data_IF_907869408471
#
_entry.id   IF_907869408471
#
_cell.length_a   1.000
_cell.length_b   1.000
_cell.length_c   1.000
_cell.angle_alpha   90.00
_cell.angle_beta   90.00
_cell.angle_gamma   90.00
#
_symmetry.space_group_name_H-M   'P 1'
#
loop_
_entity.id
_entity.type
_entity.pdbx_description
1 polymer ?
#
# COMPACT_ATOMS: atom_id res chain seq x y z
N UNK A 1 -3.11 19.94 -7.81
CA UNK A 1 -2.82 18.55 -7.60
C UNK A 1 -3.57 17.82 -6.25
N UNK A 2 -4.45 17.25 -6.36
CA UNK A 2 -5.27 16.28 -5.09
C UNK A 2 -4.02 15.66 -4.70
N UNK A 3 -3.68 16.03 -3.40
CA UNK A 3 -2.80 14.88 -2.57
C UNK A 3 -3.85 13.11 -1.80
N UNK A 4 -3.09 12.74 -3.48
CA UNK A 4 -4.18 11.36 -3.62
C UNK A 4 -3.98 10.78 -2.00
N UNK A 5 -4.23 10.82 -1.05
CA UNK A 5 -4.06 9.56 0.28
C UNK A 5 -4.89 8.52 -0.15
N UNK A 6 -4.21 7.21 0.63
CA UNK A 6 -4.96 6.12 1.42
C UNK A 6 -5.96 6.58 2.00
N UNK A 7 -7.18 5.83 1.62
CA UNK A 7 -8.27 6.01 2.76
C UNK A 7 -8.50 4.99 3.56
N UNK A 8 -9.05 5.06 4.61
CA UNK A 8 -9.09 4.15 5.79
C UNK A 8 -9.21 2.75 5.30
N UNK A 9 -8.65 1.89 5.97
CA UNK A 9 -8.96 0.33 5.68
C UNK A 9 -10.90 0.06 5.45
N UNK A 10 -11.63 -0.73 4.58
CA UNK A 10 -13.02 -0.43 4.54
C UNK A 10 -13.03 -1.47 5.80
N UNK A 11 -12.75 -2.61 5.70
CA UNK A 11 -12.91 -3.88 6.88
C UNK A 11 -12.92 -3.35 8.23
N UNK A 12 -11.68 -2.50 8.47
CA UNK A 12 -11.47 -2.14 10.30
C UNK A 12 -11.44 -0.90 10.25
N UNK A 13 -11.22 0.22 8.98
CA UNK A 13 -11.23 1.53 9.41
C UNK A 13 -9.92 2.17 9.78
N UNK A 14 -9.11 0.93 9.68
CA UNK A 14 -7.22 1.65 10.47
C UNK A 14 -6.51 1.83 9.10
N UNK A 15 -5.40 2.69 9.30
CA UNK A 15 -4.32 3.19 8.60
C UNK A 15 -4.14 1.74 7.41
N UNK A 16 -3.38 2.42 6.14
CA UNK A 16 -2.97 1.44 5.21
C UNK A 16 -1.99 2.73 5.00
N UNK A 17 -0.78 1.69 3.97
CA UNK A 17 0.60 2.46 3.84
C UNK A 17 1.48 2.64 2.75
N UNK A 18 2.00 3.10 1.83
CA UNK A 18 2.31 2.85 1.01
C UNK A 18 4.02 2.47 1.38
N UNK A 19 4.72 1.30 0.36
CA UNK A 19 5.80 0.92 0.53
C UNK A 19 6.56 0.96 -0.63
N UNK A 20 7.78 1.68 -0.32
CA UNK A 20 8.63 1.61 -1.66
C UNK A 20 9.25 -0.22 -2.23
N UNK A 21 9.13 -0.77 -3.30
CA UNK A 21 10.17 -1.85 -3.48
C UNK A 21 11.16 -1.02 -4.86
N UNK A 22 11.60 -2.27 -5.18
CA UNK A 22 12.29 -2.18 -6.44
C UNK A 22 11.06 -3.36 -7.63
N UNK A 23 11.40 -3.65 -8.82
CA UNK A 23 10.65 -4.07 -9.61
C UNK A 23 10.51 -5.22 -9.55
N UNK A 24 11.61 -6.32 -8.84
CA UNK A 24 11.25 -7.92 -8.04
C UNK A 24 10.43 -7.61 -6.82
N UNK A 25 9.35 -6.77 -6.69
CA UNK A 25 9.36 -6.71 -5.12
C UNK A 25 9.54 -6.56 -3.86
N UNK A 26 11.25 -6.60 -3.64
CA UNK A 26 12.10 -7.26 -2.69
C UNK A 26 11.75 -5.24 -1.97
N UNK A 27 11.39 -5.44 -0.55
CA UNK A 27 11.27 -3.72 0.09
C UNK A 27 12.39 -3.17 -0.05
N UNK A 28 12.12 -1.72 0.05
CA UNK A 28 13.06 -0.73 -0.57
C UNK A 28 12.81 0.13 0.93
N UNK A 29 13.97 1.24 1.06
CA UNK A 29 13.57 2.12 1.94
C UNK A 29 12.76 3.43 1.19
N UNK A 30 12.46 4.46 1.89
CA UNK A 30 12.20 5.55 1.28
C UNK A 30 12.68 6.51 0.23
N UNK A 31 14.15 6.41 0.94
CA UNK A 31 15.40 6.93 0.16
C UNK A 31 15.24 6.58 -1.67
N UNK A 32 15.19 5.02 -1.71
CA UNK A 32 15.38 4.65 -3.40
C UNK A 32 14.29 5.12 -3.96
N UNK A 33 13.37 5.47 -3.66
CA UNK A 33 12.19 6.74 -4.90
C UNK A 33 13.18 7.91 -5.43
N UNK A 34 14.44 8.30 -4.56
CA UNK A 34 15.31 9.26 -5.18
C UNK A 34 16.40 8.74 -6.44
N UNK A 35 16.67 7.53 -6.23
CA UNK A 35 17.31 6.94 -6.87
C UNK A 35 17.81 5.07 -7.00
N UNK A 36 16.19 4.61 -8.20
CA UNK A 36 16.20 3.63 -8.11
C UNK A 36 17.14 2.89 -9.10
N UNK A 37 18.00 2.24 -8.45
CA UNK A 37 19.26 0.95 -9.59
C UNK A 37 18.65 0.03 -10.30
N UNK A 38 17.45 -0.62 -9.43
CA UNK A 38 16.62 -2.17 -10.05
C UNK A 38 15.31 -1.76 -10.30
N UNK A 39 15.27 -0.54 -11.23
CA UNK A 39 13.64 0.03 -11.31
C UNK A 39 12.49 0.29 -10.27
N UNK A 40 11.96 1.09 -9.99
CA UNK A 40 10.83 1.83 -8.72
C UNK A 40 9.07 0.87 -9.13
N UNK A 41 8.39 0.53 -7.42
CA UNK A 41 7.53 -0.03 -7.66
C UNK A 41 7.30 0.05 -6.42
N UNK A 42 5.56 0.03 -6.25
CA UNK A 42 5.25 0.65 -4.90
C UNK A 42 4.38 -0.87 -4.38
N UNK A 43 3.96 -0.77 -2.79
CA UNK A 43 3.22 -1.83 -2.66
C UNK A 43 2.56 -1.04 -1.22
N UNK A 44 0.94 -1.93 -1.83
CA UNK A 44 0.55 -1.30 -0.08
C UNK A 44 0.38 -2.23 0.81
N UNK A 45 0.95 -1.79 1.97
CA UNK A 45 1.05 -2.67 3.49
C UNK A 45 -0.45 -2.18 4.21
N UNK A 46 -0.76 -2.92 5.18
CA UNK A 46 -1.69 -2.94 6.24
C UNK A 46 -1.00 -3.77 7.05
N UNK A 47 -0.39 -3.02 8.11
CA UNK A 47 0.05 -3.66 9.35
C UNK A 47 -0.70 -4.45 10.40
N UNK A 48 -0.27 -5.42 11.08
CA UNK A 48 -1.55 -6.42 11.94
C UNK A 48 -1.31 -5.43 13.24
N UNK A 49 -0.01 -5.44 13.97
CA UNK A 49 0.29 -4.76 15.00
C UNK A 49 -0.23 -3.33 15.08
N UNK A 50 -0.78 -2.69 14.14
CA UNK A 50 -1.28 -1.13 14.08
C UNK A 50 -3.17 -1.37 13.71
N UNK A 51 -3.61 -2.55 13.35
CA UNK A 51 -4.60 -2.86 12.81
C UNK A 51 -5.40 -4.28 13.02
N UNK A 52 -5.07 -4.39 14.76
CA UNK A 52 -5.29 -5.74 15.08
C UNK A 52 -6.64 -5.96 15.13
N UNK A 53 -6.48 -7.18 14.58
CA UNK A 53 -8.19 -8.16 14.10
C UNK A 53 -8.59 -7.76 12.67
N UNK A 54 -8.17 -7.20 11.77
CA UNK A 54 -8.92 -6.93 10.62
C UNK A 54 -8.06 -7.95 9.85
N UNK A 55 -9.31 -8.56 9.01
CA UNK A 55 -9.22 -9.88 8.14
C UNK A 55 -8.14 -9.97 7.64
N UNK A 56 -7.23 -8.77 6.84
CA UNK A 56 -6.74 -8.24 5.84
C UNK A 56 -5.26 -7.91 6.03
N UNK A 57 -5.10 -7.69 7.55
CA UNK A 57 -4.06 -7.45 7.98
C UNK A 57 -2.39 -8.09 8.02
N UNK A 58 -1.30 -7.95 7.66
CA UNK A 58 -0.73 -8.97 8.07
C UNK A 58 1.07 -8.12 9.10
N UNK A 59 1.63 -9.47 9.08
CA UNK A 59 2.30 -9.35 10.07
C UNK A 59 3.17 -8.24 9.41
N UNK A 60 3.99 -7.08 10.23
CA UNK A 60 5.04 -6.40 9.57
C UNK A 60 6.76 -7.62 9.11
N UNK A 61 6.93 -8.62 10.35
CA UNK A 61 7.51 -9.48 9.28
C UNK A 61 7.82 -10.33 8.28
N UNK A 62 6.76 -9.90 7.21
CA UNK A 62 6.09 -10.54 6.22
C UNK A 62 6.11 -9.21 5.33
N UNK A 63 6.40 -7.94 5.42
CA UNK A 63 6.69 -6.67 4.76
C UNK A 63 4.83 -6.41 5.45
N UNK A 64 3.93 -6.93 5.73
CA UNK A 64 2.45 -6.27 6.17
C UNK A 64 1.90 -6.14 4.51
N UNK A 65 2.54 -6.75 3.29
CA UNK A 65 2.59 -6.57 2.00
C UNK A 65 1.02 -7.03 1.52
N UNK A 66 0.33 -6.25 0.68
CA UNK A 66 -1.03 -6.19 0.58
C UNK A 66 -1.62 -7.15 -0.62
N UNK A 67 -1.44 -7.96 -1.04
CA UNK A 67 -1.51 -8.49 -2.25
C UNK A 67 -0.82 -9.09 -3.04
N UNK A 68 -0.40 -9.36 -4.22
CA UNK A 68 0.24 -9.43 -5.06
C UNK A 68 1.03 -8.94 -6.07
N UNK A 69 0.44 -7.58 -6.16
CA UNK A 69 0.09 -6.21 -6.85
C UNK A 69 1.75 -5.62 -6.80
N UNK A 70 2.46 -5.27 -7.57
CA UNK A 70 3.35 -4.21 -7.87
C UNK A 70 3.17 -2.94 -8.71
N UNK A 71 2.59 -1.74 -8.26
CA UNK A 71 2.09 -0.26 -8.99
C UNK A 71 3.34 0.28 -9.19
N UNK A 72 3.18 0.85 -10.42
CA UNK A 72 4.29 1.99 -11.64
C UNK A 72 4.31 3.09 -10.66
N UNK A 73 3.09 3.42 -9.96
CA UNK A 73 3.05 4.89 -9.61
C UNK A 73 2.56 4.83 -7.98
N UNK A 74 3.15 5.64 -7.18
CA UNK A 74 2.07 6.08 -5.97
C UNK A 74 0.82 6.09 -6.10
N UNK A 75 0.30 6.88 -7.33
CA UNK A 75 -1.00 7.56 -8.08
C UNK A 75 -2.07 6.62 -8.17
N UNK A 76 -1.13 5.19 -8.60
CA UNK A 76 -1.71 4.26 -9.09
C UNK A 76 -2.83 3.63 -8.11
N UNK A 77 -1.59 2.99 -7.13
CA UNK A 77 -1.27 2.14 -5.96
C UNK A 77 -2.71 2.99 -4.99
N UNK A 78 -2.90 4.12 -5.04
CA UNK A 78 -3.33 4.91 -4.06
C UNK A 78 -4.81 4.54 -4.85
N UNK A 79 -5.28 5.01 -6.00
CA UNK A 79 -6.25 4.63 -7.19
C UNK A 79 -6.99 3.42 -6.87
N UNK A 80 -6.24 2.42 -7.12
CA UNK A 80 -6.41 0.77 -7.29
C UNK A 80 -7.17 0.58 -5.11
N UNK A 81 -6.25 1.28 -3.89
CA UNK A 81 -7.21 1.05 -3.36
C UNK A 81 -7.81 1.55 -2.94
N UNK A 82 -8.04 2.89 -3.29
CA UNK A 82 -9.66 3.90 -3.04
C UNK A 82 -10.34 3.13 -3.71
N UNK A 83 -10.45 2.66 -5.21
CA UNK A 83 -11.79 2.04 -5.71
C UNK A 83 -12.24 0.77 -4.71
N UNK A 84 -11.78 0.05 -3.50
CA UNK A 84 -12.58 -0.46 -2.68
C UNK A 84 -13.54 0.42 -2.28
N UNK A 85 -13.54 1.18 -1.69
CA UNK A 85 -14.84 2.27 -1.15
C UNK A 85 -15.66 2.55 -2.33
N UNK A 86 -15.76 2.00 -3.74
CA UNK A 86 -16.62 2.62 -4.66
C UNK A 86 -18.33 1.88 -4.14
N UNK A 87 -18.12 1.28 -3.18
CA UNK A 87 -19.50 1.08 -2.80
C UNK A 87 -20.35 2.09 -1.87
N UNK A 88 -20.05 3.18 -1.53
CA UNK A 88 -20.41 4.18 -0.73
C UNK A 88 -21.41 5.39 -1.55
N UNK A 89 -21.78 4.34 -2.69
CA UNK A 89 -23.13 5.48 -3.52
C UNK A 89 -24.17 4.98 -3.54
N UNK A 90 -25.21 4.77 -2.53
CA UNK A 90 -26.58 4.81 -2.92
C UNK A 90 -27.37 6.45 -3.02
#
# INVERSE_FOLDING_TARGET
MSEQTLKPCPFCGGGAKLTVSDREGNSRMADYENDPYSGLSFKISHVHEQNKGCPIANYECDDASMGVYLYGSREEAIEAWNTRHVGETE
#
